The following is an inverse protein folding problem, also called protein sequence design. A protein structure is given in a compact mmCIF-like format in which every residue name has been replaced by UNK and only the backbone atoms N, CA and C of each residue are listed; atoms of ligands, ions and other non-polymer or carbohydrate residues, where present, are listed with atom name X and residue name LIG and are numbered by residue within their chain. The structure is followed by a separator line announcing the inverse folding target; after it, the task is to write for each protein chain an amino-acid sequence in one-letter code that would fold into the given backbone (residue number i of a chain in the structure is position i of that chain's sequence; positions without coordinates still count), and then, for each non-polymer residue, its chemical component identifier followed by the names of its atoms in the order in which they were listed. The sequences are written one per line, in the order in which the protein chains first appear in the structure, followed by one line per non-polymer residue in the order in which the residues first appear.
data_IF_177493758198
#
_entry.id   IF_177493758198
#
_cell.length_a   1.000
_cell.length_b   1.000
_cell.length_c   1.000
_cell.angle_alpha   90.00
_cell.angle_beta   90.00
_cell.angle_gamma   90.00
#
_symmetry.space_group_name_H-M   'P 1'
#
loop_
_entity.id
_entity.type
_entity.pdbx_description
1 polymer ?
#
# COMPACT_ATOMS: atom_id res chain seq x y z
N UNK A 1 -12.90 1.67 -20.35
CA UNK A 1 -12.90 2.22 -18.56
C UNK A 1 -13.45 2.54 -17.58
N UNK A 2 -12.99 1.75 -16.37
CA UNK A 2 -13.55 1.92 -15.18
C UNK A 2 -14.10 3.14 -14.51
N UNK A 3 -15.18 3.53 -14.63
CA UNK A 3 -15.71 5.20 -13.95
C UNK A 3 -15.33 4.99 -12.27
N UNK A 4 -15.58 4.05 -11.35
CA UNK A 4 -15.07 4.22 -10.13
C UNK A 4 -13.84 4.02 -9.88
N UNK A 5 -12.96 3.38 -10.41
CA UNK A 5 -11.34 3.68 -10.65
C UNK A 5 -10.87 5.06 -11.01
N UNK A 6 -11.18 5.85 -12.17
CA UNK A 6 -11.12 7.35 -12.17
C UNK A 6 -11.42 8.15 -10.74
N UNK A 7 -13.07 8.03 -10.91
CA UNK A 7 -13.14 9.03 -9.71
C UNK A 7 -12.24 8.81 -8.31
N UNK A 8 -11.81 7.19 -7.89
CA UNK A 8 -10.96 7.59 -6.97
C UNK A 8 -9.42 7.78 -7.03
N UNK A 9 -9.17 7.72 -8.22
CA UNK A 9 -7.63 8.33 -8.46
C UNK A 9 -8.03 9.85 -8.87
N UNK A 10 -9.15 10.47 -9.16
CA UNK A 10 -9.50 11.97 -8.93
C UNK A 10 -9.37 12.28 -7.40
N UNK A 11 -10.01 11.68 -6.76
CA UNK A 11 -9.94 11.80 -5.31
C UNK A 11 -8.77 11.70 -4.29
N UNK A 12 -7.42 10.45 -4.82
CA UNK A 12 -6.34 10.69 -4.39
C UNK A 12 -5.88 12.21 -3.87
N UNK A 13 -4.88 12.41 -3.09
CA UNK A 13 -4.07 13.40 -2.93
C UNK A 13 -3.11 14.20 -4.17
N UNK A 14 -2.32 13.33 -4.45
CA UNK A 14 -1.87 13.72 -5.70
C UNK A 14 -2.05 13.01 -6.86
N UNK A 15 -3.29 13.03 -7.73
CA UNK A 15 -3.33 11.61 -8.74
C UNK A 15 -2.30 11.10 -9.52
N UNK A 16 -1.59 12.15 -10.01
CA UNK A 16 -0.41 11.71 -11.41
C UNK A 16 0.10 10.86 -10.12
N UNK A 17 0.93 11.19 -9.08
CA UNK A 17 1.68 10.71 -8.09
C UNK A 17 1.04 8.53 -8.05
N UNK A 18 -0.34 9.16 -7.43
CA UNK A 18 -1.46 7.65 -7.48
C UNK A 18 -1.30 6.75 -8.99
N UNK A 19 -1.43 7.36 -10.16
CA UNK A 19 -1.29 6.81 -11.03
C UNK A 19 0.06 5.67 -11.42
N UNK A 20 0.80 6.81 -11.17
CA UNK A 20 2.17 6.71 -11.41
C UNK A 20 2.99 5.41 -9.98
N UNK A 21 2.44 5.61 -8.94
CA UNK A 21 2.96 4.33 -8.42
C UNK A 21 2.06 3.24 -8.59
N UNK A 22 1.03 3.03 -9.18
CA UNK A 22 -0.07 2.28 -9.38
C UNK A 22 0.76 1.25 -10.39
N UNK A 23 1.08 1.79 -11.84
CA UNK A 23 1.44 1.49 -12.76
C UNK A 23 2.76 0.72 -12.58
N UNK A 24 3.68 1.19 -11.42
CA UNK A 24 5.12 0.48 -10.77
C UNK A 24 4.52 -0.80 -10.33
N UNK A 25 3.58 -0.03 -9.29
CA UNK A 25 3.44 -1.79 -8.46
C UNK A 25 3.01 -2.75 -9.25
N UNK A 26 1.75 -2.65 -10.69
CA UNK A 26 1.33 -3.58 -11.72
C UNK A 26 2.42 -4.53 -12.22
N UNK A 27 3.88 -3.28 -13.20
CA UNK A 27 4.54 -4.03 -13.51
C UNK A 27 5.63 -4.58 -12.65
N UNK A 28 5.90 -4.31 -11.10
CA UNK A 28 6.64 -4.68 -10.30
C UNK A 28 6.08 -6.51 -10.10
N UNK A 29 4.88 -6.43 -10.47
CA UNK A 29 4.32 -7.96 -9.69
C UNK A 29 5.45 -8.94 -10.57
N UNK A 30 5.63 -10.50 -9.81
CA UNK A 30 6.04 -11.80 -10.75
C UNK A 30 5.96 -12.03 -11.72
N UNK A 31 4.51 -12.19 -11.82
CA UNK A 31 3.90 -12.91 -12.89
C UNK A 31 2.40 -12.04 -13.32
N UNK A 32 1.76 -12.22 -14.28
CA UNK A 32 0.56 -12.47 -15.03
C UNK A 32 -0.81 -12.52 -14.44
N UNK A 33 0.05 -13.33 -13.48
CA UNK A 33 -1.53 -13.54 -12.47
C UNK A 33 -2.12 -13.00 -10.93
N UNK A 34 -0.62 -12.96 -10.93
CA UNK A 34 -0.63 -11.88 -9.36
C UNK A 34 -0.86 -9.97 -9.94
N UNK A 35 -0.41 -9.70 -11.34
CA UNK A 35 -0.68 -8.72 -11.33
C UNK A 35 -2.49 -8.89 -12.40
N UNK A 36 -2.80 -9.67 -12.32
CA UNK A 36 -4.46 -9.25 -12.61
C UNK A 36 -5.20 -9.72 -11.39
N UNK A 37 -4.75 -10.57 -10.51
CA UNK A 37 -5.11 -10.30 -8.56
C UNK A 37 -5.01 -9.56 -8.24
N UNK A 38 -4.15 -8.42 -8.57
CA UNK A 38 -4.19 -6.76 -8.04
C UNK A 38 -4.85 -6.36 -8.31
N UNK A 39 -5.28 -6.25 -9.96
CA UNK A 39 -6.67 -5.39 -10.67
C UNK A 39 -7.23 -5.70 -10.59
N UNK A 40 -7.62 -7.30 -10.33
CA UNK A 40 -9.36 -7.47 -10.17
C UNK A 40 -9.84 -7.01 -8.41
N UNK A 41 -8.68 -6.55 -7.59
CA UNK A 41 -9.14 -6.75 -6.58
C UNK A 41 -9.13 -5.14 -6.03
N UNK A 42 -8.16 -4.53 -6.70
CA UNK A 42 -8.49 -3.19 -6.55
C UNK A 42 -9.71 -2.67 -7.96
N UNK A 43 -10.30 -3.35 -8.23
CA UNK A 43 -11.44 -3.02 -9.00
C UNK A 43 -12.77 -3.75 -7.86
N UNK A 44 -12.93 -4.89 -7.60
CA UNK A 44 -14.31 -5.20 -6.83
C UNK A 44 -13.58 -4.86 -5.51
N UNK A 45 -12.46 -4.33 -5.08
CA UNK A 45 -12.66 -4.09 -3.44
C UNK A 45 -12.52 -2.73 -3.06
N UNK A 46 -13.76 -1.89 -2.79
CA UNK A 46 -13.66 -0.43 -2.56
C UNK A 46 -12.61 -0.14 -0.96
N UNK A 47 -12.84 -0.71 0.04
CA UNK A 47 -11.29 -0.11 0.99
C UNK A 47 -10.66 -0.08 0.42
N UNK A 48 -9.89 -1.64 -0.06
CA UNK A 48 -8.47 -1.62 -0.71
C UNK A 48 -8.23 -0.69 -1.85
N UNK A 49 -9.33 -0.16 -2.58
CA UNK A 49 -8.39 0.90 -3.98
C UNK A 49 -8.89 1.96 -3.08
N UNK A 50 -9.36 2.46 -2.44
CA UNK A 50 -9.28 4.04 -1.67
C UNK A 50 -8.32 3.97 -0.79
N UNK A 51 -7.66 2.67 0.12
CA UNK A 51 -6.49 3.16 0.40
C UNK A 51 -5.13 3.22 -0.04
N UNK A 52 -4.96 1.62 -1.12
CA UNK A 52 -3.76 1.99 -2.22
C UNK A 52 -3.81 3.24 -2.55
N UNK A 53 -4.72 3.79 -3.05
CA UNK A 53 -4.60 4.73 -4.18
C UNK A 53 -4.42 6.15 -2.98
N UNK A 54 -5.19 6.46 -1.99
CA UNK A 54 -4.80 7.19 -0.52
C UNK A 54 -3.09 6.86 -0.57
N UNK A 55 -2.47 5.96 -0.23
CA UNK A 55 -1.60 5.98 0.52
C UNK A 55 -0.35 6.30 -1.35
N UNK A 56 -0.56 5.84 -2.32
CA UNK A 56 0.72 6.01 -3.44
C UNK A 56 0.07 7.61 -3.72
N UNK A 57 -1.19 7.85 -3.81
CA UNK A 57 -1.45 9.71 -3.91
C UNK A 57 -0.97 10.42 -2.66
N UNK A 58 -0.21 10.24 -1.32
CA UNK A 58 0.63 10.81 -0.55
C UNK A 58 1.62 10.57 -0.35
N UNK A 59 2.85 9.49 -0.85
CA UNK A 59 3.35 9.23 -0.29
C UNK A 59 4.50 8.39 -1.51
N UNK A 60 5.36 9.14 -2.10
CA UNK A 60 6.43 8.83 -3.41
C UNK A 60 7.37 7.55 -2.35
N UNK A 61 7.40 7.44 -1.36
CA UNK A 61 8.16 6.93 -0.62
C UNK A 61 7.44 5.35 0.16
N UNK A 62 6.11 5.71 0.21
CA UNK A 62 5.53 4.24 0.21
C UNK A 62 5.45 3.31 -1.04
N UNK A 63 5.08 4.48 -2.49
CA UNK A 63 5.39 3.84 -3.59
C UNK A 63 6.21 3.26 -4.39
N UNK A 64 7.11 3.47 -4.03
CA UNK A 64 8.44 2.93 -3.62
C UNK A 64 8.93 1.67 -3.57
N UNK A 65 8.58 1.96 -1.90
CA UNK A 65 8.42 0.35 -1.14
C UNK A 65 7.38 -0.68 -1.38
N UNK A 66 6.30 -0.20 -2.34
CA UNK A 66 5.44 -1.34 -2.51
C UNK A 66 5.86 -2.18 -4.31
N UNK A 67 6.84 -1.06 -5.26
CA UNK A 67 7.39 -1.27 -6.42
C UNK A 67 8.59 -2.36 -5.83
N UNK A 68 9.00 -2.17 -4.91
CA UNK A 68 10.38 -2.86 -4.10
C UNK A 68 9.65 -4.32 -3.84
N UNK A 69 8.86 -3.89 -3.16
CA UNK A 69 8.02 -5.39 -2.29
C UNK A 69 6.39 -5.63 -2.87
N UNK A 70 6.64 -5.59 -4.23
CA UNK A 70 5.07 -5.85 -5.02
C UNK A 70 3.93 -6.65 -4.09
N UNK A 71 4.59 -7.43 -2.94
CA UNK A 71 3.60 -8.66 -2.13
C UNK A 71 2.76 -7.68 -1.04
N UNK A 72 2.89 -6.63 -0.52
CA UNK A 72 3.31 -5.52 0.65
C UNK A 72 1.35 -4.59 0.66
N UNK A 73 1.29 -4.67 -0.69
CA UNK A 73 0.05 -4.34 -0.72
C UNK A 73 -0.91 -5.29 -0.49
N UNK A 74 -0.80 -6.61 -0.28
CA UNK A 74 -2.01 -7.37 0.54
C UNK A 74 -2.13 -7.28 2.24
N UNK A 75 -1.17 -6.09 2.90
CA UNK A 75 -1.14 -5.85 4.10
C UNK A 75 -2.42 -4.94 4.00
N UNK A 76 -2.71 -4.21 2.79
CA UNK A 76 -4.02 -3.24 2.87
C UNK A 76 -5.39 -3.66 2.72
N UNK A 77 -5.18 -4.82 2.81
CA UNK A 77 -6.91 -5.92 2.57
C UNK A 77 -7.14 -6.17 4.07
N UNK A 78 -5.84 -6.62 4.51
CA UNK A 78 -6.24 -7.34 5.92
C UNK A 78 -6.75 -6.23 7.03
N UNK A 79 -7.00 -5.58 6.61
CA UNK A 79 -7.09 -4.15 7.46
C UNK A 79 -8.48 -3.94 7.87
N UNK A 80 -9.07 -4.20 9.12
CA UNK A 80 -10.27 -4.08 9.60
C UNK A 80 -10.02 -2.88 10.26
N UNK A 81 -10.86 -1.76 11.07
CA UNK A 81 -11.26 -0.87 11.38
C UNK A 81 -10.88 -0.99 12.42
N UNK A 82 -10.47 -1.84 13.08
CA UNK A 82 -9.82 -2.14 14.59
C UNK A 82 -8.00 -2.17 14.75
N UNK A 83 -7.52 -1.52 13.25
CA UNK A 83 -6.03 -1.68 13.17
C UNK A 83 -6.19 0.03 12.83
N UNK A 84 -6.60 1.02 13.35
CA UNK A 84 -6.61 2.25 13.61
C UNK A 84 -5.82 3.30 14.36
N UNK A 85 -5.39 2.28 15.77
CA UNK A 85 -4.46 2.36 16.62
C UNK A 85 -3.81 1.18 16.69
N UNK A 86 -2.63 0.53 16.05
CA UNK A 86 -1.38 -0.29 16.49
C UNK A 86 -1.44 0.11 18.23
N UNK A 87 -1.51 -0.60 19.13
CA UNK A 87 -1.11 -0.35 21.03
C UNK A 87 0.76 0.31 20.33
N UNK A 88 1.01 0.69 20.96
CA UNK A 88 2.50 1.16 21.12
C UNK A 88 3.08 -0.33 21.40
N UNK A 89 2.62 -1.22 21.84
CA UNK A 89 2.87 -2.74 22.15
C UNK A 89 3.48 -3.54 20.87
N UNK A 90 2.10 -2.77 19.72
CA UNK A 90 2.23 -3.68 18.36
C UNK A 90 3.48 -3.34 17.87
N UNK A 91 3.19 -1.76 17.58
CA UNK A 91 4.46 -0.83 16.90
C UNK A 91 6.11 -1.69 17.63
N UNK A 92 6.02 -1.69 18.88
CA UNK A 92 7.46 -1.85 19.86
C UNK A 92 7.67 -3.28 19.24
N UNK A 93 6.68 -4.53 19.42
CA UNK A 93 6.82 -5.32 18.63
C UNK A 93 7.54 -5.71 17.44
N UNK A 94 7.11 -4.77 16.33
CA UNK A 94 7.21 -4.46 14.94
C UNK A 94 8.76 -4.11 14.78
N UNK A 95 9.41 -3.71 15.86
CA UNK A 95 10.69 -3.08 15.53
C UNK A 95 11.58 -3.87 17.13
N UNK A 96 11.38 -4.49 17.71
CA UNK A 96 11.64 -5.90 18.68
C UNK A 96 13.43 -5.94 18.32
N UNK A 97 13.51 -6.47 17.08
CA UNK A 97 14.31 -7.48 16.50
C UNK A 97 14.99 -6.63 15.84
N UNK A 98 15.23 -5.35 15.53
CA UNK A 98 16.06 -4.48 14.29
C UNK A 98 16.84 -4.18 15.49
N UNK A 99 18.53 -4.16 14.64
CA UNK A 99 19.50 -3.75 14.82
C UNK A 99 20.92 -2.59 14.08
N UNK A 100 20.00 -2.88 13.05
CA UNK A 100 20.49 -1.75 11.83
C UNK A 100 19.86 -0.54 11.41
N UNK A 101 20.00 0.87 10.99
CA UNK A 101 19.12 1.48 10.64
C UNK A 101 18.33 1.45 9.44
N UNK A 102 18.76 0.48 8.40
CA UNK A 102 18.09 0.28 7.16
C UNK A 102 16.98 -0.51 7.77
N UNK A 103 17.07 -1.51 8.33
CA UNK A 103 16.02 -2.43 9.24
C UNK A 103 15.06 -1.79 9.70
N UNK A 104 15.66 -0.67 10.41
CA UNK A 104 14.73 0.03 11.06
C UNK A 104 13.51 1.14 10.32
N UNK A 105 14.10 1.66 9.27
CA UNK A 105 13.73 2.37 8.29
C UNK A 105 12.31 1.76 7.53
N UNK A 106 12.67 0.10 7.49
CA UNK A 106 11.80 -0.96 7.03
C UNK A 106 10.83 -1.34 8.14
N UNK A 107 10.97 -1.44 8.74
CA UNK A 107 10.12 -1.94 9.69
C UNK A 107 8.78 -0.79 9.95
N UNK A 108 9.89 0.73 10.33
CA UNK A 108 9.19 1.85 10.39
C UNK A 108 7.97 2.04 9.47
N UNK A 109 8.11 1.65 8.34
CA UNK A 109 7.21 2.44 6.96
C UNK A 109 6.42 0.99 7.21
N UNK A 110 6.69 -0.10 7.42
CA UNK A 110 5.79 -1.23 7.30
C UNK A 110 4.54 -0.67 8.29
N UNK A 111 4.94 -0.35 9.42
CA UNK A 111 3.98 0.17 10.84
C UNK A 111 3.64 1.17 10.33
N UNK A 112 3.79 2.51 9.40
CA UNK A 112 2.78 3.28 8.88
C UNK A 112 1.94 3.14 8.14
N UNK A 113 2.14 1.71 7.35
CA UNK A 113 1.42 1.39 6.53
C UNK A 113 -0.06 1.05 7.08
N UNK A 114 0.31 0.33 8.78
CA UNK A 114 -0.82 0.03 9.32
C UNK A 114 -1.56 0.61 10.70
N UNK A 115 -1.56 2.16 9.95
CA UNK A 115 -2.14 3.26 10.93
C UNK A 115 -2.86 3.78 9.74
#
# INVERSE_FOLDING_TARGET
SDPVLLDALGAAADPDLALLGLVRLAEAQPDAEARRTLLTTLVSAKPLRDRLLGVLGASEALADHLARHPQDWKSLVRYESSDLHPDIAEFERGLADVTDPDSLRVAYRRCLLSI
#
